data_IF_529068655967
#
_entry.id   IF_529068655967
#
_cell.length_a   1.000
_cell.length_b   1.000
_cell.length_c   1.000
_cell.angle_alpha   90.00
_cell.angle_beta   90.00
_cell.angle_gamma   90.00
#
_symmetry.space_group_name_H-M   'P 1'
#
loop_
_entity.id
_entity.type
_entity.pdbx_description
1 polymer ?
#
# COMPACT_ATOMS: atom_id res chain seq x y z
N UNK A 1 12.66 3.03 -27.16
CA UNK A 1 13.21 1.98 -26.03
C UNK A 1 11.54 1.95 -25.36
N UNK A 2 11.36 0.44 -25.20
CA UNK A 2 10.23 0.23 -24.35
C UNK A 2 10.69 0.20 -23.07
N UNK A 3 10.54 1.38 -22.43
CA UNK A 3 10.99 1.65 -21.02
C UNK A 3 9.94 -0.07 -20.39
N UNK A 4 10.09 -0.92 -19.50
CA UNK A 4 8.90 -1.39 -18.80
C UNK A 4 8.70 -0.70 -17.54
N UNK A 5 7.39 -0.79 -18.08
CA UNK A 5 6.45 0.09 -17.13
C UNK A 5 6.54 -0.63 -15.98
N UNK A 6 7.65 0.10 -14.33
CA UNK A 6 6.85 -0.49 -12.98
C UNK A 6 5.82 0.19 -12.53
N UNK A 7 4.86 -0.67 -12.11
CA UNK A 7 3.69 0.01 -11.66
C UNK A 7 3.81 0.64 -10.40
N UNK A 8 4.31 -0.13 -9.58
CA UNK A 8 4.88 0.24 -7.84
C UNK A 8 6.25 -0.16 -7.74
N UNK A 9 7.19 0.41 -7.01
CA UNK A 9 8.95 0.11 -6.90
C UNK A 9 8.55 0.53 -5.35
N UNK A 10 9.39 -0.83 -4.88
CA UNK A 10 10.11 -0.44 -3.00
C UNK A 10 11.13 -0.71 -3.30
N UNK A 11 11.75 0.62 -2.17
CA UNK A 11 13.38 0.12 -2.30
C UNK A 11 13.45 0.69 -0.80
N UNK A 12 14.20 -0.35 -0.26
CA UNK A 12 15.07 -0.37 0.81
C UNK A 12 13.71 0.08 2.14
N UNK A 13 12.68 -0.21 2.06
CA UNK A 13 11.61 0.21 3.14
C UNK A 13 12.21 -0.35 4.69
N UNK A 14 11.79 0.82 5.35
CA UNK A 14 12.09 -0.07 6.88
C UNK A 14 11.01 0.77 7.76
N UNK A 15 10.24 -0.13 8.78
CA UNK A 15 9.49 0.47 9.51
C UNK A 15 9.93 0.05 11.02
N UNK A 16 10.15 0.89 12.35
CA UNK A 16 10.15 0.47 13.12
C UNK A 16 8.90 1.25 14.14
N UNK A 17 8.19 0.34 15.32
CA UNK A 17 7.86 0.92 16.15
C UNK A 17 8.09 0.99 17.64
N UNK A 18 9.08 2.14 18.23
CA UNK A 18 9.56 1.93 19.49
C UNK A 18 10.97 0.92 19.17
N UNK A 19 10.77 0.12 19.77
CA UNK A 19 11.86 -0.73 19.93
C UNK A 19 11.66 -1.65 19.06
N UNK A 20 11.13 -2.10 18.21
CA UNK A 20 10.69 -3.29 17.43
C UNK A 20 10.64 -3.05 15.48
N UNK A 21 11.52 -3.81 14.68
CA UNK A 21 11.68 -3.75 13.46
C UNK A 21 10.56 -4.20 13.24
N UNK A 22 9.60 -3.68 12.58
CA UNK A 22 8.36 -4.24 11.64
C UNK A 22 8.76 -4.55 10.06
N UNK A 23 9.49 -3.86 9.36
CA UNK A 23 9.74 -4.13 8.05
C UNK A 23 11.39 -3.61 8.28
N UNK A 24 11.94 -4.45 7.44
CA UNK A 24 13.42 -4.58 7.39
C UNK A 24 14.08 -4.62 5.75
N UNK A 25 14.50 -3.36 5.40
CA UNK A 25 15.27 -3.96 3.89
C UNK A 25 14.30 -4.34 2.96
N UNK A 26 12.93 -3.75 3.00
CA UNK A 26 11.87 -4.60 2.13
C UNK A 26 12.35 -4.07 0.67
N UNK A 27 12.05 -4.42 -0.54
CA UNK A 27 12.54 -4.06 -1.82
C UNK A 27 11.90 -4.72 -2.67
N UNK A 28 10.52 -4.25 -3.61
CA UNK A 28 10.50 -5.34 -5.00
C UNK A 28 9.57 -4.38 -5.41
N UNK A 29 9.37 -4.78 -6.97
CA UNK A 29 8.67 -4.26 -7.75
C UNK A 29 7.78 -4.96 -8.01
N UNK A 30 6.41 -4.37 -8.94
CA UNK A 30 5.20 -4.87 -9.07
C UNK A 30 5.11 -4.03 -10.72
N UNK A 31 4.98 -5.42 -11.76
CA UNK A 31 5.00 -4.40 -12.70
C UNK A 31 3.34 -4.63 -13.30
N UNK A 32 2.50 -4.05 -14.49
CA UNK A 32 1.69 -4.14 -15.17
C UNK A 32 1.00 -5.73 -15.26
N UNK A 33 -0.16 -6.04 -14.88
CA UNK A 33 -0.30 -7.37 -14.92
C UNK A 33 -0.13 -8.37 -13.58
N UNK A 34 0.71 -7.95 -12.87
CA UNK A 34 1.25 -8.76 -12.26
C UNK A 34 0.47 -9.11 -10.74
N UNK A 35 0.42 -10.40 -10.34
CA UNK A 35 -0.25 -10.54 -9.05
C UNK A 35 -0.06 -11.48 -7.83
N UNK A 36 0.77 -10.84 -6.76
CA UNK A 36 1.07 -10.67 -5.85
C UNK A 36 0.19 -11.19 -4.76
N UNK A 37 0.87 -12.11 -4.18
CA UNK A 37 0.24 -12.25 -2.74
C UNK A 37 1.03 -11.98 -1.76
N UNK A 38 0.85 -11.51 -0.70
CA UNK A 38 1.94 -11.03 0.52
C UNK A 38 1.55 -12.09 1.92
N UNK A 39 2.49 -12.70 2.11
CA UNK A 39 2.01 -14.26 2.98
C UNK A 39 2.90 -14.05 4.65
N UNK A 40 2.86 -14.43 5.60
CA UNK A 40 3.10 -14.27 6.93
C UNK A 40 2.24 -14.36 7.83
N UNK A 41 3.15 -14.81 9.21
CA UNK A 41 2.69 -14.93 10.65
C UNK A 41 1.67 -13.75 10.96
N UNK A 42 1.08 -13.82 11.75
CA UNK A 42 0.28 -12.46 12.53
C UNK A 42 1.57 -12.09 13.39
N UNK A 43 1.24 -10.47 13.27
CA UNK A 43 2.58 -9.56 13.48
C UNK A 43 3.87 -9.56 12.60
N UNK A 44 3.99 -10.28 11.05
CA UNK A 44 5.05 -9.96 10.85
C UNK A 44 5.22 -8.70 10.04
N UNK A 45 4.13 -7.80 10.09
CA UNK A 45 4.07 -6.34 9.23
C UNK A 45 3.18 -5.95 7.93
N UNK A 46 2.73 -6.89 7.76
CA UNK A 46 1.76 -6.91 6.14
C UNK A 46 0.92 -6.17 6.30
N UNK A 47 -0.09 -5.90 7.46
CA UNK A 47 -0.87 -4.60 6.91
C UNK A 47 -0.27 -3.91 6.88
N UNK A 48 1.63 -3.29 8.03
CA UNK A 48 2.14 -2.13 7.66
C UNK A 48 2.95 -2.03 6.79
N UNK A 49 3.21 -3.03 5.66
CA UNK A 49 3.47 -2.67 4.74
C UNK A 49 2.28 -2.23 3.66
N UNK A 50 1.35 -3.06 3.72
CA UNK A 50 -0.17 -2.47 2.70
C UNK A 50 -0.11 -1.17 3.09
N UNK A 51 -0.39 -0.52 4.30
CA UNK A 51 -0.83 1.07 4.54
C UNK A 51 0.09 1.28 4.01
N UNK A 52 1.70 1.64 4.45
CA UNK A 52 2.73 2.14 3.50
C UNK A 52 2.36 2.34 2.09
N UNK A 53 2.57 1.31 1.16
CA UNK A 53 1.79 1.14 0.04
C UNK A 53 0.81 2.39 -0.63
N UNK A 54 -0.07 1.91 0.21
CA UNK A 54 -1.41 2.92 0.35
C UNK A 54 -1.62 4.31 0.91
N UNK A 55 -0.34 5.17 1.14
CA UNK A 55 0.36 6.15 1.83
C UNK A 55 -0.58 6.21 3.37
N UNK A 56 -1.03 5.56 3.75
CA UNK A 56 -1.62 5.56 5.30
C UNK A 56 -0.92 6.12 6.06
N UNK A 57 0.75 5.24 6.14
CA UNK A 57 1.04 5.14 6.92
C UNK A 57 2.56 5.31 6.24
N UNK A 58 3.54 6.58 7.22
CA UNK A 58 5.33 7.05 6.21
C UNK A 58 6.02 5.68 6.88
N UNK A 59 7.05 5.38 6.14
CA UNK A 59 8.54 4.05 6.20
C UNK A 59 9.22 5.57 7.04
N UNK A 60 9.91 4.71 7.86
CA UNK A 60 11.25 5.36 8.50
C UNK A 60 12.49 5.52 7.68
N UNK A 61 12.60 4.88 6.75
CA UNK A 61 13.86 4.95 5.55
C UNK A 61 13.12 4.06 4.53
N UNK A 62 13.60 4.79 3.01
CA UNK A 62 13.40 3.61 2.01
C UNK A 62 12.03 4.60 0.90
N UNK A 63 11.77 4.11 -0.07
CA UNK A 63 10.80 4.94 -0.65
C UNK A 63 9.93 3.69 -1.19
N UNK A 64 8.77 4.45 -1.66
CA UNK A 64 7.84 3.82 -2.58
C UNK A 64 6.87 4.73 -3.65
N UNK A 65 7.75 4.38 -5.07
CA UNK A 65 6.86 4.62 -6.11
C UNK A 65 6.14 4.28 -6.71
N UNK A 66 4.92 5.15 -7.27
CA UNK A 66 4.07 5.01 -8.50
C UNK A 66 4.46 5.32 -9.49
N UNK A 67 4.24 4.33 -10.53
CA UNK A 67 4.23 4.95 -12.28
C UNK A 67 3.06 4.14 -13.24
N UNK A 68 2.31 5.24 -13.82
CA UNK A 68 2.63 6.24 -14.08
C UNK A 68 1.89 7.39 -13.09
N UNK A 69 2.57 8.94 -12.86
CA UNK A 69 1.94 9.78 -11.73
C UNK A 69 0.59 9.61 -11.58
N UNK A 70 -0.35 9.91 -12.96
CA UNK A 70 -1.59 9.05 -12.63
C UNK A 70 -2.58 7.66 -11.95
N UNK A 71 -1.24 6.88 -11.54
CA UNK A 71 -2.58 5.60 -11.45
C UNK A 71 -2.93 5.78 -10.09
N UNK A 72 -3.85 4.89 -10.43
CA UNK A 72 -5.11 5.33 -9.13
C UNK A 72 -4.96 3.99 -8.29
N UNK A 73 -4.30 4.18 -7.06
CA UNK A 73 -4.56 3.02 -6.10
C UNK A 73 -5.47 2.39 -5.52
N UNK A 74 -6.04 1.35 -5.38
CA UNK A 74 -6.87 1.27 -4.49
C UNK A 74 -6.64 0.10 -3.63
N UNK A 75 -7.24 0.73 -1.73
CA UNK A 75 -6.78 0.09 -1.30
C UNK A 75 -7.80 -0.54 -0.36
N UNK A 76 -8.71 -1.57 0.47
CA UNK A 76 -9.51 -2.06 1.01
C UNK A 76 -8.77 -2.35 2.66
N UNK A 77 -9.56 -1.25 3.49
CA UNK A 77 -9.05 -2.15 5.38
C UNK A 77 -9.40 -2.97 5.73
N UNK A 78 -8.70 -3.53 6.24
CA UNK A 78 -8.71 -4.57 7.13
C UNK A 78 -9.98 -4.60 8.58
N UNK A 79 -10.66 -5.27 8.51
CA UNK A 79 -12.14 -4.80 9.23
C UNK A 79 -12.94 -3.74 9.42
N UNK A 80 -12.69 -3.64 8.04
CA UNK A 80 -14.22 -2.16 7.42
C UNK A 80 -15.61 -2.51 8.62
N UNK A 81 -15.87 -1.58 8.88
CA UNK A 81 -17.32 -0.87 10.29
C UNK A 81 -18.48 -0.42 8.70
N UNK A 82 -19.77 -1.44 8.99
CA UNK A 82 -20.58 -1.32 8.33
C UNK A 82 -21.21 -0.12 9.68
N UNK A 83 -22.23 0.45 9.44
CA UNK A 83 -23.53 0.91 9.97
C UNK A 83 -24.17 0.17 9.83
N UNK A 84 -25.43 -0.17 10.92
CA UNK A 84 -26.59 -1.05 11.26
C UNK A 84 -27.64 -0.66 10.31
N UNK A 85 -27.88 -1.19 9.58
CA UNK A 85 -29.02 -1.22 8.09
C UNK A 85 -28.44 -0.67 6.90
N UNK A 86 -26.94 -0.75 6.55
CA UNK A 86 -26.58 -0.59 5.43
C UNK A 86 -26.60 -1.41 4.44
N UNK A 87 -27.16 -1.42 3.15
CA UNK A 87 -27.22 -2.19 2.30
C UNK A 87 -25.60 -2.29 1.68
N UNK A 88 -25.49 -3.06 0.79
CA UNK A 88 -24.44 -3.68 0.14
C UNK A 88 -24.38 -2.83 -1.26
N UNK A 89 -25.19 -2.06 -1.19
CA UNK A 89 -25.20 -1.06 -2.36
C UNK A 89 -25.03 0.59 -1.78
N UNK A 90 -25.12 0.52 -0.44
CA UNK A 90 -24.96 1.50 -0.17
C UNK A 90 -23.10 1.96 0.72
N UNK A 91 -23.19 0.47 0.51
CA UNK A 91 -21.66 0.33 1.37
C UNK A 91 -20.49 0.57 -0.06
N UNK A 92 -21.01 -0.19 -0.87
CA UNK A 92 -20.01 0.08 -2.50
C UNK A 92 -20.13 1.05 -2.94
N UNK A 93 -21.24 2.36 -2.85
CA UNK A 93 -21.30 3.97 -3.43
C UNK A 93 -20.50 4.79 -2.75
N UNK A 94 -20.07 4.11 -1.19
CA UNK A 94 -19.51 4.73 0.20
C UNK A 94 -18.17 4.55 -0.15
N UNK A 95 -17.62 3.73 -0.86
CA UNK A 95 -16.07 2.89 -0.70
C UNK A 95 -15.04 3.92 -1.45
N UNK A 96 -14.39 4.92 -0.67
CA UNK A 96 -13.13 6.07 -1.69
C UNK A 96 -12.20 5.22 -1.49
N UNK A 97 -11.88 4.96 -3.39
CA UNK A 97 -10.51 4.44 -3.29
C UNK A 97 -9.37 5.95 -3.17
N UNK A 98 -9.11 5.33 -2.36
CA UNK A 98 -8.18 6.80 -1.96
C UNK A 98 -7.03 6.53 -3.09
N UNK A 99 -7.43 7.82 -3.48
CA UNK A 99 -6.33 8.85 -4.92
C UNK A 99 -4.98 9.06 -3.95
N UNK A 100 -4.15 8.45 -4.12
CA UNK A 100 -2.57 8.45 -3.44
C UNK A 100 -1.87 9.92 -4.60
N UNK A 101 -2.44 11.37 -4.60
CA UNK A 101 -1.64 11.76 -4.74
C UNK A 101 -0.19 12.11 -4.21
N UNK A 102 0.60 11.80 -4.93
CA UNK A 102 2.16 12.24 -4.74
C UNK A 102 2.92 12.03 -3.62
N UNK A 103 3.26 11.04 -2.89
CA UNK A 103 4.35 11.12 -1.72
C UNK A 103 5.79 12.25 -2.28
N UNK A 104 6.02 13.44 -2.19
CA UNK A 104 7.25 13.90 -2.06
C UNK A 104 7.99 13.96 -0.78
N UNK A 105 8.52 13.94 -0.35
CA UNK A 105 9.61 13.78 0.88
C UNK A 105 10.52 14.81 0.23
N UNK A 106 11.11 15.77 1.00
CA UNK A 106 11.65 17.12 0.74
C UNK A 106 13.17 16.08 0.56
#
# INVERSE_FOLDING_TARGET
MEGSIRMLHISNLHRRYGDVTVLEQVSFVVNPGDRMGLVGPNGCGKTTLLRIVAGREQPDQGAVQLSPPDLRLGYLEQGQQYADGDTLADFLGSTQICGVGQVSIP
#
